data_IF_623385443212
#
_entry.id   IF_623385443212
#
_cell.length_a   1.000
_cell.length_b   1.000
_cell.length_c   1.000
_cell.angle_alpha   90.00
_cell.angle_beta   90.00
_cell.angle_gamma   90.00
#
_symmetry.space_group_name_H-M   'P 1'
#
loop_
_entity.id
_entity.type
_entity.pdbx_description
1 polymer ?
#
# COMPACT_ATOMS: atom_id res chain seq x y z
N UNK A 1 19.34 -4.63 -35.82
CA UNK A 1 18.61 -6.52 -36.22
C UNK A 1 20.13 -7.05 -36.38
N UNK A 2 19.99 -8.27 -35.60
CA UNK A 2 20.82 -9.53 -36.07
C UNK A 2 22.48 -8.73 -35.88
N UNK A 3 23.58 -9.52 -35.07
CA UNK A 3 23.64 -11.18 -34.93
C UNK A 3 24.47 -11.89 -35.68
N UNK A 4 25.51 -12.05 -35.30
CA UNK A 4 26.06 -13.40 -34.88
C UNK A 4 28.00 -13.77 -34.88
N UNK A 5 28.44 -14.58 -34.81
CA UNK A 5 29.49 -14.83 -34.22
C UNK A 5 30.19 -16.13 -34.77
N UNK A 6 31.20 -16.26 -35.54
CA UNK A 6 32.15 -17.37 -35.25
C UNK A 6 33.88 -16.90 -35.16
N UNK A 7 34.97 -16.72 -34.20
CA UNK A 7 35.74 -18.05 -33.84
C UNK A 7 37.03 -18.26 -34.52
N UNK A 8 38.40 -18.90 -34.19
CA UNK A 8 39.36 -18.47 -34.09
C UNK A 8 40.39 -18.88 -34.70
N UNK A 9 41.83 -18.52 -34.05
CA UNK A 9 42.98 -18.77 -34.55
C UNK A 9 43.66 -18.95 -35.74
N UNK A 10 44.57 -17.56 -35.88
CA UNK A 10 45.86 -18.04 -36.13
C UNK A 10 47.04 -17.26 -36.78
N UNK A 11 48.17 -16.60 -35.87
CA UNK A 11 49.31 -16.37 -35.81
C UNK A 11 49.45 -15.57 -37.43
N UNK A 12 50.53 -14.62 -37.35
CA UNK A 12 51.71 -14.34 -37.74
C UNK A 12 52.29 -12.87 -37.33
N UNK A 13 53.39 -13.39 -36.51
CA UNK A 13 54.65 -13.18 -36.77
C UNK A 13 55.57 -11.96 -37.40
N UNK A 14 55.85 -10.96 -36.63
CA UNK A 14 57.41 -10.33 -37.20
C UNK A 14 58.47 -10.71 -36.55
N UNK A 15 59.33 -11.16 -37.29
CA UNK A 15 61.02 -11.33 -36.66
C UNK A 15 61.79 -9.73 -36.84
N UNK A 16 62.79 -9.81 -35.62
CA UNK A 16 63.52 -8.88 -35.66
C UNK A 16 64.81 -9.27 -35.38
N UNK A 17 65.77 -9.38 -35.93
CA UNK A 17 67.17 -10.23 -35.97
C UNK A 17 68.30 -9.11 -35.34
N UNK A 18 68.99 -9.47 -33.79
CA UNK A 18 70.12 -8.74 -33.88
C UNK A 18 71.21 -9.87 -32.94
N UNK A 19 72.03 -9.92 -33.69
CA UNK A 19 73.49 -11.39 -33.64
C UNK A 19 74.61 -10.79 -32.65
N UNK A 20 74.44 -11.49 -31.53
CA UNK A 20 76.16 -11.64 -30.48
C UNK A 20 77.26 -10.91 -30.30
N UNK A 21 77.10 -10.49 -29.11
CA UNK A 21 78.39 -10.82 -28.87
C UNK A 21 78.43 -11.51 -27.62
N UNK A 22 79.20 -12.02 -27.14
CA UNK A 22 79.22 -12.89 -25.95
C UNK A 22 80.44 -12.83 -24.84
N UNK A 23 79.60 -12.63 -23.47
CA UNK A 23 80.81 -13.59 -22.68
C UNK A 23 79.64 -14.02 -21.17
N UNK A 24 80.64 -14.68 -20.25
CA UNK A 24 79.63 -15.61 -19.48
C UNK A 24 79.15 -14.41 -18.44
N UNK A 25 78.07 -14.70 -17.81
CA UNK A 25 78.18 -14.94 -16.08
C UNK A 25 76.73 -14.83 -15.69
N UNK A 26 76.36 -16.50 -15.21
CA UNK A 26 75.05 -16.61 -14.52
C UNK A 26 73.84 -15.33 -13.91
N UNK A 27 72.88 -15.88 -13.77
CA UNK A 27 71.94 -15.26 -13.63
C UNK A 27 70.34 -14.56 -14.08
N UNK A 28 69.18 -15.55 -14.42
CA UNK A 28 67.76 -14.88 -15.02
C UNK A 28 66.76 -16.24 -14.41
N UNK A 29 66.01 -15.01 -13.31
CA UNK A 29 64.91 -15.57 -12.63
C UNK A 29 64.13 -14.06 -12.02
N UNK A 30 64.02 -13.22 -12.71
CA UNK A 30 63.82 -11.71 -11.83
C UNK A 30 62.69 -11.06 -12.61
N UNK A 31 62.44 -11.34 -14.20
CA UNK A 31 61.65 -10.64 -14.56
C UNK A 31 60.11 -10.60 -14.92
N UNK A 32 59.76 -11.56 -13.59
CA UNK A 32 57.85 -11.62 -13.72
C UNK A 32 57.38 -11.43 -12.56
N UNK A 33 57.95 -10.89 -11.53
CA UNK A 33 57.40 -10.50 -10.13
C UNK A 33 56.94 -8.81 -10.41
N UNK A 34 57.83 -7.89 -10.66
CA UNK A 34 57.38 -6.69 -10.66
C UNK A 34 56.93 -5.99 -12.05
N UNK A 35 56.77 -7.07 -12.95
CA UNK A 35 55.69 -6.01 -13.88
C UNK A 35 54.29 -6.91 -13.75
N UNK A 36 53.84 -7.87 -13.06
CA UNK A 36 52.76 -8.93 -12.45
C UNK A 36 52.29 -7.76 -11.39
N UNK A 37 52.72 -7.30 -10.08
CA UNK A 37 52.84 -6.24 -9.31
C UNK A 37 52.33 -4.98 -10.15
N UNK A 38 52.71 -4.51 -10.91
CA UNK A 38 52.98 -3.15 -11.86
C UNK A 38 51.54 -3.73 -12.91
N UNK A 39 51.18 -4.68 -13.23
CA UNK A 39 49.73 -5.08 -13.63
C UNK A 39 48.53 -4.75 -12.70
N UNK A 40 48.92 -5.40 -11.67
CA UNK A 40 48.05 -5.55 -10.66
C UNK A 40 47.45 -4.15 -9.93
N UNK A 41 48.60 -3.78 -9.84
CA UNK A 41 48.48 -2.05 -9.09
C UNK A 41 47.63 -1.15 -9.80
N UNK A 42 47.82 -1.64 -11.44
CA UNK A 42 46.95 -0.68 -12.22
C UNK A 42 45.45 -1.01 -12.74
N UNK A 43 45.43 -2.35 -12.50
CA UNK A 43 44.12 -2.77 -12.38
C UNK A 43 43.44 -2.48 -10.98
N UNK A 44 43.60 -2.52 -10.16
CA UNK A 44 43.53 -2.02 -8.66
C UNK A 44 42.90 -0.85 -8.62
N UNK A 45 43.88 0.38 -9.19
CA UNK A 45 43.40 1.87 -9.88
C UNK A 45 42.01 1.65 -10.19
N UNK A 46 42.28 0.48 -11.40
CA UNK A 46 40.56 1.28 -12.32
C UNK A 46 39.39 0.63 -11.47
N UNK A 47 39.89 -0.37 -10.40
CA UNK A 47 38.55 -1.12 -10.18
C UNK A 47 37.98 -0.31 -9.01
N UNK A 48 38.99 0.53 -7.97
CA UNK A 48 38.70 1.56 -7.29
C UNK A 48 37.78 3.19 -7.85
N UNK A 49 38.78 3.15 -8.95
CA UNK A 49 37.86 4.22 -9.87
C UNK A 49 36.49 3.94 -10.05
N UNK A 50 36.37 2.80 -10.85
CA UNK A 50 34.72 1.97 -10.69
C UNK A 50 34.20 1.98 -9.61
N UNK A 51 34.49 1.88 -8.60
CA UNK A 51 33.74 1.42 -6.97
C UNK A 51 33.18 3.10 -6.68
N UNK A 52 34.34 4.17 -6.75
CA UNK A 52 33.59 5.08 -6.29
C UNK A 52 32.58 5.95 -7.55
N UNK A 53 32.98 5.50 -8.92
CA UNK A 53 31.79 5.77 -9.96
C UNK A 53 30.87 5.21 -9.54
N UNK A 54 30.64 4.22 -9.27
CA UNK A 54 29.62 2.82 -8.55
C UNK A 54 28.59 3.62 -7.59
N UNK A 55 29.70 3.92 -6.47
CA UNK A 55 29.06 4.77 -4.85
C UNK A 55 28.31 6.20 -5.37
N UNK A 56 29.34 7.05 -6.32
CA UNK A 56 28.05 8.23 -6.58
C UNK A 56 26.91 7.99 -7.35
N UNK A 57 26.76 6.74 -8.05
CA UNK A 57 25.62 6.87 -8.37
C UNK A 57 24.23 6.25 -7.80
N UNK A 58 25.01 5.13 -6.64
CA UNK A 58 24.16 4.57 -5.90
C UNK A 58 23.82 5.72 -4.32
N UNK A 59 24.43 7.17 -4.84
CA UNK A 59 24.36 8.12 -3.56
C UNK A 59 22.92 9.28 -4.84
N UNK A 60 23.36 9.16 -5.63
CA UNK A 60 22.34 9.91 -6.41
C UNK A 60 20.95 9.47 -6.52
N UNK A 61 20.97 7.68 -6.81
CA UNK A 61 19.75 7.17 -6.89
C UNK A 61 19.33 7.10 -5.45
N UNK A 62 19.81 7.51 -4.27
CA UNK A 62 19.40 7.76 -2.79
C UNK A 62 18.53 8.75 -2.80
N UNK A 63 19.43 9.68 -3.25
CA UNK A 63 18.57 11.14 -3.11
C UNK A 63 18.35 11.31 -3.72
N UNK A 64 17.87 10.88 -5.48
CA UNK A 64 15.94 10.63 -5.67
C UNK A 64 15.59 10.31 -5.35
N UNK A 65 15.46 8.84 -4.93
CA UNK A 65 14.74 7.91 -3.81
C UNK A 65 13.98 9.03 -2.33
N UNK A 66 15.36 9.56 -2.17
CA UNK A 66 14.88 10.38 -0.85
C UNK A 66 13.83 11.86 -0.94
N UNK A 67 14.26 12.37 -2.07
CA UNK A 67 13.43 13.28 -2.63
C UNK A 67 11.85 13.11 -3.26
N UNK A 68 11.79 12.04 -4.14
CA UNK A 68 10.80 11.86 -4.53
C UNK A 68 9.68 11.00 -3.12
N UNK A 69 10.17 10.64 -1.67
CA UNK A 69 9.75 10.20 -0.82
C UNK A 69 10.10 11.03 0.41
N UNK A 70 10.30 12.46 -0.11
CA UNK A 70 9.56 13.33 0.18
C UNK A 70 8.26 13.94 -0.18
N UNK A 71 7.40 12.52 0.15
CA UNK A 71 5.90 12.98 -0.51
C UNK A 71 5.55 14.16 0.43
N UNK A 72 4.10 13.97 -0.26
CA UNK A 72 3.06 14.85 0.15
C UNK A 72 3.20 14.23 1.96
N UNK A 73 2.30 14.71 2.91
CA UNK A 73 2.42 15.36 3.71
C UNK A 73 1.48 13.77 4.35
N UNK A 74 1.63 12.79 4.68
CA UNK A 74 0.89 12.15 4.89
C UNK A 74 -0.56 12.56 5.90
N UNK A 75 -1.55 12.29 4.99
CA UNK A 75 -3.10 12.97 5.29
C UNK A 75 -3.89 12.57 6.24
N UNK A 76 -3.05 11.15 6.97
CA UNK A 76 -3.52 10.17 8.10
C UNK A 76 -2.93 9.42 8.86
N UNK A 77 -3.13 9.27 9.58
CA UNK A 77 -2.35 8.40 10.77
C UNK A 77 -3.29 7.12 10.69
N UNK A 78 -2.16 5.56 10.42
CA UNK A 78 -3.15 4.69 10.48
C UNK A 78 -4.26 4.55 11.91
N UNK A 79 -5.15 3.83 12.00
CA UNK A 79 -6.09 3.59 13.32
C UNK A 79 -5.73 3.18 13.90
N UNK A 80 -4.65 1.26 13.71
CA UNK A 80 -4.10 0.78 14.86
C UNK A 80 -2.76 0.39 13.83
N UNK A 81 -1.69 0.12 14.92
CA UNK A 81 -0.33 -0.85 14.15
C UNK A 81 -0.71 -2.26 14.01
N UNK A 82 -1.56 -2.63 15.05
CA UNK A 82 -1.58 -4.43 14.89
C UNK A 82 -3.11 -4.88 14.63
N UNK A 83 -3.43 -5.83 13.78
CA UNK A 83 -4.29 -6.61 13.81
C UNK A 83 -5.41 -6.94 15.42
N UNK A 84 -6.73 -6.64 15.45
CA UNK A 84 -7.00 -6.54 16.79
C UNK A 84 -6.91 -8.21 16.68
N UNK A 85 -6.86 -8.46 17.75
CA UNK A 85 -6.89 -10.04 18.78
C UNK A 85 -8.05 -10.19 19.49
N UNK A 86 -8.55 -9.61 20.09
CA UNK A 86 -9.45 -9.64 21.07
C UNK A 86 -11.41 -9.11 20.71
N UNK A 87 -12.84 -9.32 21.04
CA UNK A 87 -13.50 -8.95 20.84
C UNK A 87 -13.86 -7.54 21.06
N UNK A 88 -13.36 -6.95 21.88
CA UNK A 88 -13.06 -6.02 22.36
C UNK A 88 -12.71 -4.72 21.42
N UNK A 89 -10.93 -5.46 21.38
CA UNK A 89 -10.08 -4.85 19.87
C UNK A 89 -11.20 -4.67 18.74
N UNK A 90 -11.75 -5.21 18.32
CA UNK A 90 -12.40 -5.72 16.92
C UNK A 90 -13.58 -4.33 16.66
N UNK A 91 -14.60 -4.41 18.35
CA UNK A 91 -15.41 -3.62 18.34
C UNK A 91 -15.01 -2.18 18.31
N UNK A 92 -14.06 -1.64 18.91
CA UNK A 92 -13.65 -0.78 19.26
C UNK A 92 -13.03 -0.11 17.69
N UNK A 93 -12.05 -0.71 17.24
CA UNK A 93 -11.37 -0.77 16.07
C UNK A 93 -12.47 -0.36 14.82
N UNK A 94 -13.57 -1.26 14.55
CA UNK A 94 -14.73 -0.79 13.86
C UNK A 94 -15.30 0.72 14.18
N UNK A 95 -15.56 0.53 15.60
CA UNK A 95 -16.21 2.10 15.93
C UNK A 95 -15.06 3.47 15.61
N UNK A 96 -14.14 3.15 15.61
CA UNK A 96 -13.40 4.36 15.18
C UNK A 96 -12.96 4.45 13.78
N UNK A 97 -12.71 3.27 12.92
CA UNK A 97 -13.04 3.44 11.72
C UNK A 97 -14.61 4.01 10.63
N UNK A 98 -15.46 3.06 11.29
CA UNK A 98 -17.01 3.07 10.73
C UNK A 98 -18.16 4.19 11.51
N UNK A 99 -17.78 5.20 12.61
CA UNK A 99 -18.28 5.58 12.86
C UNK A 99 -19.09 7.14 12.50
N UNK A 100 -19.72 7.12 11.70
CA UNK A 100 -20.08 8.34 11.31
C UNK A 100 -20.83 8.96 12.13
N UNK A 101 -22.19 9.33 12.06
CA UNK A 101 -23.20 9.57 13.62
C UNK A 101 -23.13 8.70 14.42
N UNK A 102 -22.97 8.76 15.63
CA UNK A 102 -23.29 7.70 16.96
C UNK A 102 -24.58 8.03 17.39
N UNK A 103 -25.20 9.18 17.09
CA UNK A 103 -26.19 9.30 18.16
C UNK A 103 -27.72 8.66 17.36
N UNK A 104 -27.35 8.14 16.34
CA UNK A 104 -28.25 7.55 15.33
C UNK A 104 -27.62 6.16 14.70
N UNK A 105 -28.17 4.85 13.93
CA UNK A 105 -27.79 4.09 13.11
C UNK A 105 -28.92 3.57 12.76
N UNK A 106 -28.88 3.16 11.49
CA UNK A 106 -30.07 2.16 10.56
C UNK A 106 -29.53 0.68 10.59
N UNK A 107 -30.89 0.32 11.24
CA UNK A 107 -30.95 -1.42 10.53
C UNK A 107 -31.54 -1.57 8.76
N UNK A 108 -30.86 -2.52 8.76
CA UNK A 108 -31.60 -3.36 7.25
C UNK A 108 -33.06 -3.97 7.69
N UNK A 109 -33.80 -4.02 6.92
CA UNK A 109 -35.00 -4.13 7.01
C UNK A 109 -35.33 -5.36 5.54
N UNK A 110 -36.04 -6.73 5.68
CA UNK A 110 -36.31 -7.44 4.37
C UNK A 110 -37.69 -7.56 4.64
N UNK A 111 -38.57 -7.13 3.40
CA UNK A 111 -39.81 -7.90 3.59
C UNK A 111 -39.62 -9.02 2.86
N UNK A 112 -39.63 -10.06 2.98
CA UNK A 112 -39.86 -11.76 2.41
C UNK A 112 -41.03 -11.98 1.27
N UNK A 113 -42.26 -11.55 1.33
CA UNK A 113 -43.19 -11.33 0.74
C UNK A 113 -43.20 -10.31 -1.10
N UNK A 114 -42.51 -9.13 -0.52
CA UNK A 114 -42.50 -8.11 -1.31
C UNK A 114 -41.33 -7.97 -1.65
N UNK A 115 -40.63 -9.00 -1.60
CA UNK A 115 -38.61 -9.11 -1.91
C UNK A 115 -38.03 -7.46 -1.99
N UNK A 116 -38.92 -6.64 -1.29
CA UNK A 116 -38.31 -5.25 -0.70
C UNK A 116 -37.20 -5.44 0.72
N UNK A 117 -36.08 -4.45 0.10
CA UNK A 117 -35.47 -4.75 1.36
C UNK A 117 -35.02 -2.92 1.71
N UNK A 118 -34.36 -2.59 2.95
CA UNK A 118 -33.86 -1.08 2.67
C UNK A 118 -33.51 -1.01 3.88
N UNK A 119 -33.00 0.81 4.25
CA UNK A 119 -32.36 0.70 6.03
C UNK A 119 -33.04 1.76 5.94
N UNK A 120 -33.66 1.17 7.91
CA UNK A 120 -34.65 2.40 8.62
C UNK A 120 -33.85 2.67 9.81
N UNK A 121 -34.17 3.93 10.16
CA UNK A 121 -33.71 4.29 11.82
C UNK A 121 -33.71 3.44 13.34
N UNK A 122 -32.94 3.06 13.84
CA UNK A 122 -33.37 2.42 14.90
C UNK A 122 -33.84 3.35 16.13
N UNK A 123 -35.17 2.90 16.23
CA UNK A 123 -36.10 3.40 17.35
C UNK A 123 -36.53 3.16 18.13
N UNK A 124 -36.13 3.28 19.55
CA UNK A 124 -36.65 2.78 20.94
C UNK A 124 -38.08 3.24 21.13
N UNK A 125 -38.45 3.70 20.55
CA UNK A 125 -40.38 3.82 20.57
C UNK A 125 -40.75 3.50 18.95
N UNK A 126 -39.88 2.80 18.37
CA UNK A 126 -40.47 1.97 17.21
C UNK A 126 -42.14 1.05 17.74
N UNK A 127 -42.94 1.25 17.28
CA UNK A 127 -44.23 0.90 17.36
C UNK A 127 -44.96 0.84 18.49
N UNK A 128 -44.22 1.35 19.35
CA UNK A 128 -44.89 1.59 20.78
C UNK A 128 -46.34 2.61 20.54
N UNK A 129 -47.60 2.41 20.54
CA UNK A 129 -48.66 3.32 20.66
C UNK A 129 -48.67 4.21 21.89
N UNK A 130 -49.44 5.31 21.87
CA UNK A 130 -49.81 6.01 21.24
C UNK A 130 -48.87 6.75 20.35
N UNK A 131 -47.17 6.55 21.02
CA UNK A 131 -46.07 7.22 20.80
C UNK A 131 -45.42 7.54 19.33
N UNK A 132 -45.30 6.27 18.71
CA UNK A 132 -45.29 6.07 17.53
C UNK A 132 -46.41 6.06 16.50
N UNK A 133 -46.26 6.75 15.40
CA UNK A 133 -47.61 7.16 14.59
C UNK A 133 -47.22 6.02 13.35
N UNK A 134 -46.39 5.05 13.26
CA UNK A 134 -46.17 3.73 12.02
C UNK A 134 -47.26 2.84 11.93
N UNK A 135 -47.80 2.82 10.78
CA UNK A 135 -46.99 2.98 9.46
C UNK A 135 -47.42 4.14 8.67
N UNK A 136 -47.53 5.18 9.53
CA UNK A 136 -48.32 6.42 8.25
C UNK A 136 -47.71 7.36 8.75
N UNK A 137 -46.47 7.38 9.77
CA UNK A 137 -45.24 8.45 9.47
C UNK A 137 -43.77 7.46 9.68
N UNK A 138 -42.87 7.82 9.08
CA UNK A 138 -41.69 7.26 9.60
C UNK A 138 -40.83 7.53 10.11
N UNK A 139 -40.27 6.28 11.24
CA UNK A 139 -39.28 7.38 12.42
C UNK A 139 -38.19 8.01 12.27
N UNK A 140 -37.82 8.37 11.07
CA UNK A 140 -37.29 9.38 10.41
C UNK A 140 -37.95 11.11 10.58
N UNK A 141 -39.31 11.12 10.40
CA UNK A 141 -40.07 12.41 10.53
C UNK A 141 -41.05 12.10 11.42
N UNK A 142 -40.88 11.60 12.49
CA UNK A 142 -41.69 11.02 14.18
C UNK A 142 -41.43 12.04 14.69
N UNK A 143 -41.85 12.80 15.46
CA UNK A 143 -41.97 14.07 16.90
C UNK A 143 -41.65 13.12 17.84
N UNK A 144 -42.00 11.72 18.38
CA UNK A 144 -41.77 10.90 19.13
C UNK A 144 -40.58 10.15 19.24
N UNK A 145 -39.79 10.68 17.79
CA UNK A 145 -38.46 9.98 17.88
C UNK A 145 -37.46 9.54 19.10
N UNK A 146 -36.78 8.29 19.02
CA UNK A 146 -35.92 8.04 20.09
C UNK A 146 -34.90 7.49 19.36
N UNK A 147 -34.12 7.81 18.75
CA UNK A 147 -32.97 7.26 18.00
C UNK A 147 -31.87 6.34 19.11
N UNK A 148 -31.60 4.96 18.68
CA UNK A 148 -30.44 4.79 19.57
C UNK A 148 -29.20 5.09 19.16
N UNK A 149 -28.44 4.93 19.82
CA UNK A 149 -26.64 5.31 19.53
C UNK A 149 -26.10 3.89 18.87
N UNK A 150 -25.31 3.92 17.66
CA UNK A 150 -24.16 3.26 17.56
C UNK A 150 -23.70 2.87 18.72
N UNK A 151 -23.73 1.86 19.32
CA UNK A 151 -22.83 1.34 20.34
C UNK A 151 -22.19 0.37 19.96
N UNK A 152 -21.48 -0.79 21.35
CA UNK A 152 -20.79 -1.42 21.08
C UNK A 152 -21.61 -3.24 20.55
N UNK A 153 -23.21 -2.86 21.50
CA UNK A 153 -23.66 -4.16 21.46
C UNK A 153 -24.50 -4.21 19.50
N UNK A 154 -24.54 -2.86 19.09
CA UNK A 154 -25.18 -2.94 17.72
C UNK A 154 -24.30 -3.64 16.84
N UNK A 155 -22.82 -2.91 17.38
CA UNK A 155 -21.77 -3.47 16.47
C UNK A 155 -21.64 -4.70 16.29
N UNK A 156 -21.20 -5.45 18.01
CA UNK A 156 -21.34 -7.10 17.98
C UNK A 156 -22.45 -8.06 17.08
N UNK A 157 -23.94 -7.32 17.69
CA UNK A 157 -24.79 -8.00 16.71
C UNK A 157 -24.45 -7.97 14.97
N UNK A 158 -24.04 -6.94 14.47
CA UNK A 158 -23.86 -6.75 13.36
C UNK A 158 -22.20 -7.63 13.11
N UNK A 159 -21.52 -7.65 13.57
CA UNK A 159 -20.36 -8.87 13.13
C UNK A 159 -20.39 -9.99 13.28
N UNK A 160 -21.20 -10.61 13.76
CA UNK A 160 -21.76 -11.54 14.71
C UNK A 160 -23.22 -12.04 13.53
N UNK A 161 -23.36 -11.16 12.27
CA UNK A 161 -24.41 -11.64 11.12
C UNK A 161 -25.61 -11.79 11.93
N UNK A 162 -26.18 -11.16 13.15
CA UNK A 162 -27.51 -11.22 13.17
C UNK A 162 -28.22 -10.23 12.89
N UNK A 163 -27.45 -8.73 12.74
CA UNK A 163 -28.20 -7.99 11.87
C UNK A 163 -27.33 -6.89 11.08
N UNK A 164 -27.53 -6.02 9.76
CA UNK A 164 -27.04 -5.86 8.99
C UNK A 164 -27.05 -4.39 9.42
N UNK A 165 -26.04 -3.32 10.33
CA UNK A 165 -26.16 -2.10 10.35
C UNK A 165 -25.73 -1.18 9.28
N UNK A 166 -26.21 0.00 9.09
CA UNK A 166 -25.50 1.14 8.40
C UNK A 166 -25.73 2.27 9.22
N UNK A 167 -24.77 2.94 9.29
CA UNK A 167 -23.86 4.12 9.53
C UNK A 167 -24.31 5.53 8.80
N UNK A 168 -24.63 6.68 9.29
CA UNK A 168 -24.34 7.76 8.56
C UNK A 168 -23.51 8.33 8.95
N UNK A 169 -23.01 9.07 7.20
CA UNK A 169 -21.33 9.23 7.23
C UNK A 169 -21.12 10.71 7.52
N UNK A 170 -22.50 11.25 6.99
CA UNK A 170 -22.16 12.74 7.60
C UNK A 170 -22.35 13.04 8.90
N UNK A 171 -21.08 13.11 9.33
CA UNK A 171 -21.96 13.70 11.32
C UNK A 171 -23.21 15.40 11.12
N UNK A 172 -23.33 15.78 12.69
CA UNK A 172 -24.18 16.77 12.76
C UNK A 172 -23.79 18.12 12.37
N UNK A 173 -22.11 18.28 11.99
CA UNK A 173 -21.12 19.07 11.94
C UNK A 173 -20.90 19.42 10.68
N UNK A 174 -21.51 18.65 9.47
CA UNK A 174 -21.16 18.75 8.04
C UNK A 174 -19.57 17.40 8.47
N UNK A 175 -19.21 17.15 9.06
CA UNK A 175 -18.15 16.51 8.64
C UNK A 175 -18.04 14.80 8.44
N UNK A 176 -17.25 14.53 7.98
CA UNK A 176 -17.04 12.97 7.60
C UNK A 176 -15.80 11.93 8.38
N UNK A 177 -15.54 10.81 8.61
CA UNK A 177 -14.63 10.28 8.70
C UNK A 177 -13.96 9.29 7.84
N UNK A 178 -14.88 8.95 7.34
CA UNK A 178 -14.06 7.80 5.95
C UNK A 178 -15.23 8.15 4.83
N UNK A 179 -14.97 8.19 3.51
CA UNK A 179 -14.95 8.17 2.65
C UNK A 179 -15.10 7.03 1.83
N UNK A 180 -16.37 6.41 1.35
CA UNK A 180 -16.79 5.44 0.51
C UNK A 180 -16.71 5.38 -1.23
N UNK A 181 -16.27 4.69 -1.64
CA UNK A 181 -16.09 4.92 -3.25
C UNK A 181 -16.74 3.37 -3.40
N UNK A 182 -17.44 3.52 -4.22
CA UNK A 182 -18.23 2.35 -5.07
C UNK A 182 -17.60 1.93 -6.04
N UNK A 183 -17.26 0.78 -6.12
CA UNK A 183 -16.60 0.49 -7.61
C UNK A 183 -17.61 -0.51 -8.77
N UNK A 184 -17.78 -0.40 -9.46
CA UNK A 184 -19.05 -1.11 -10.49
C UNK A 184 -18.25 -1.43 -11.86
N UNK A 185 -19.29 -2.56 -12.35
CA UNK A 185 -18.72 -3.17 -13.54
C UNK A 185 -17.78 -3.98 -13.72
N UNK A 186 -17.08 -4.16 -15.14
CA UNK A 186 -16.11 -5.76 -15.07
C UNK A 186 -14.83 -5.35 -14.69
N UNK A 187 -14.32 -4.29 -14.46
CA UNK A 187 -13.01 -3.43 -14.47
C UNK A 187 -13.12 -3.12 -13.00
N UNK A 188 -13.78 -3.70 -11.71
CA UNK A 188 -13.69 -3.01 -10.86
C UNK A 188 -12.60 -3.35 -9.82
N UNK A 189 -11.84 -4.22 -10.30
CA UNK A 189 -10.72 -4.77 -9.57
C UNK A 189 -9.66 -3.87 -9.88
N UNK A 190 -9.15 -3.73 -11.16
CA UNK A 190 -8.40 -2.93 -11.82
C UNK A 190 -8.52 -1.04 -11.24
N UNK A 191 -10.20 -0.89 -11.07
CA UNK A 191 -10.29 0.14 -10.93
C UNK A 191 -9.84 0.61 -9.60
N UNK A 192 -9.98 -0.57 -8.45
CA UNK A 192 -9.73 -0.63 -7.04
C UNK A 192 -8.01 -0.70 -7.13
N UNK A 193 -7.39 -1.12 -7.46
CA UNK A 193 -6.39 -1.06 -7.55
C UNK A 193 -5.11 0.55 -7.66
N UNK A 194 -6.29 0.98 -8.99
CA UNK A 194 -5.42 2.03 -9.57
C UNK A 194 -5.80 3.25 -8.71
N UNK A 195 -6.68 2.84 -8.11
CA UNK A 195 -7.31 4.40 -6.51
C UNK A 195 -6.42 4.12 -5.84
N UNK A 196 -6.34 2.78 -4.87
CA UNK A 196 -5.15 2.23 -3.92
C UNK A 196 -3.89 2.88 -4.37
N UNK A 197 -3.80 2.54 -5.58
CA UNK A 197 -1.88 3.45 -5.95
C UNK A 197 -2.43 4.96 -5.98
N UNK A 198 -2.91 5.66 -6.47
CA UNK A 198 -3.22 6.99 -6.15
C UNK A 198 -2.86 7.41 -5.03
N UNK A 199 -4.13 6.39 -4.11
CA UNK A 199 -4.32 6.75 -2.67
C UNK A 199 -2.95 6.70 -1.89
N UNK A 200 -2.31 6.17 -2.20
CA UNK A 200 -1.41 5.64 -1.46
C UNK A 200 -0.05 6.87 -1.81
N UNK A 201 0.25 7.69 -3.22
CA UNK A 201 0.37 8.59 -3.18
C UNK A 201 0.33 10.10 -2.60
N UNK A 202 -0.66 9.81 -1.83
CA UNK A 202 -1.44 11.36 -1.26
C UNK A 202 -1.24 10.78 0.15
N UNK A 203 -0.39 9.96 0.18
CA UNK A 203 -0.69 8.96 1.89
C UNK A 203 -1.86 9.01 2.74
N UNK A 204 -2.80 8.62 1.82
CA UNK A 204 -4.04 7.89 2.37
C UNK A 204 -4.20 6.47 2.57
N UNK A 205 -4.78 5.98 3.65
CA UNK A 205 -4.94 4.42 3.53
C UNK A 205 -6.27 4.05 3.37
N UNK A 206 -6.44 2.74 2.23
CA UNK A 206 -7.03 2.78 1.66
C UNK A 206 -7.82 1.20 2.26
N UNK A 207 -8.93 0.96 2.87
CA UNK A 207 -9.53 -0.34 3.20
C UNK A 207 -10.53 -0.61 2.07
N UNK A 208 -10.30 -2.26 1.43
CA UNK A 208 -11.30 -3.01 -0.03
C UNK A 208 -11.92 -3.80 0.94
N UNK A 209 -13.36 -3.43 0.80
CA UNK A 209 -14.36 -4.51 1.21
C UNK A 209 -14.06 -5.64 -0.39
N UNK A 210 -14.47 -6.70 0.11
CA UNK A 210 -14.66 -7.93 -0.29
C UNK A 210 -15.55 -8.72 -0.57
N UNK A 211 -16.62 -8.62 -1.34
CA UNK A 211 -17.74 -9.53 -0.79
C UNK A 211 -18.01 -10.82 -1.67
#
# INVERSE_FOLDING_TARGET
MGVYVPNPHRVSRAIYLIVSVGNDCLGFGEVNAEEKIRSLELELAGLEARRQELRTRINSLKEEISNSAKGLPILGKPCSEAAPTTTTEKLDLFLKLFRGRQDIYAKRWENLRTKKSGYAPVCANEWVKPLCEKPRVKCAECAHQKFLFLDERAVEAHLKGQTVVGTYAIRSDDTCIFLACDFDDKSWRDDVDAYKAAAAKLGVDVAVERS
#
